data_IF_874525406910
#
_entry.id   IF_874525406910
#
_cell.length_a   1.000
_cell.length_b   1.000
_cell.length_c   1.000
_cell.angle_alpha   90.00
_cell.angle_beta   90.00
_cell.angle_gamma   90.00
#
_symmetry.space_group_name_H-M   'P 1'
#
loop_
_entity.id
_entity.type
_entity.pdbx_description
1 polymer ?
#
# COMPACT_ATOMS: atom_id res chain seq x y z
N UNK A 1 16.84 21.54 26.22
CA UNK A 1 15.47 21.26 25.84
C UNK A 1 15.10 22.12 24.61
N UNK A 2 15.39 22.19 23.97
CA UNK A 2 15.15 23.02 22.36
C UNK A 2 13.68 23.46 22.34
N UNK A 3 13.39 24.06 22.58
CA UNK A 3 11.74 24.36 22.71
C UNK A 3 11.18 24.88 20.87
N UNK A 4 11.36 24.03 19.95
CA UNK A 4 10.19 24.57 18.76
C UNK A 4 9.18 25.51 19.10
N UNK A 5 8.54 26.40 18.24
CA UNK A 5 7.25 26.97 18.04
C UNK A 5 6.54 25.57 17.75
N UNK A 6 5.36 26.04 18.24
CA UNK A 6 4.33 24.95 18.84
C UNK A 6 4.27 24.13 17.24
N UNK A 7 3.88 24.73 16.28
CA UNK A 7 3.44 24.59 14.75
C UNK A 7 4.32 23.34 14.06
N UNK A 8 5.97 23.44 14.67
CA UNK A 8 6.96 22.96 13.93
C UNK A 8 7.51 21.29 14.85
N UNK A 9 6.72 21.71 16.11
CA UNK A 9 7.07 20.54 17.14
C UNK A 9 5.89 19.20 16.75
N UNK A 10 4.34 19.60 16.14
CA UNK A 10 3.78 18.84 15.57
C UNK A 10 3.79 18.32 14.29
N UNK A 11 4.60 19.23 13.66
CA UNK A 11 5.43 18.76 12.08
C UNK A 11 6.36 17.28 12.53
N UNK A 12 7.14 17.61 13.44
CA UNK A 12 8.14 16.28 14.13
C UNK A 12 7.51 15.21 14.59
N UNK A 13 6.34 15.69 15.50
CA UNK A 13 6.09 14.78 16.15
C UNK A 13 4.91 13.66 15.17
N UNK A 14 4.51 14.29 14.39
CA UNK A 14 3.79 13.26 12.88
C UNK A 14 4.65 12.34 12.01
N UNK A 15 6.25 13.23 11.68
CA UNK A 15 7.05 12.95 10.71
C UNK A 15 7.73 11.36 12.00
N UNK A 16 7.71 11.68 13.06
CA UNK A 16 8.45 10.41 13.72
C UNK A 16 7.23 8.93 13.73
N UNK A 17 6.03 9.34 13.46
CA UNK A 17 5.50 7.95 13.12
C UNK A 17 5.62 7.44 12.38
N UNK A 18 6.28 7.86 10.87
CA UNK A 18 6.64 7.20 9.91
C UNK A 18 7.47 6.10 10.41
N UNK A 19 7.64 4.67 9.15
CA UNK A 19 8.36 3.37 9.48
C UNK A 19 9.54 4.09 9.04
N UNK A 20 10.73 4.36 10.11
CA UNK A 20 12.41 4.15 9.53
C UNK A 20 12.50 5.79 10.14
N UNK A 21 11.71 6.84 10.38
CA UNK A 21 11.56 8.02 10.92
C UNK A 21 11.74 8.26 12.22
N UNK A 22 13.10 8.52 12.68
CA UNK A 22 14.01 8.50 14.05
C UNK A 22 13.68 10.60 14.17
N UNK A 23 14.01 10.87 15.46
CA UNK A 23 13.91 12.13 15.61
C UNK A 23 14.90 12.98 14.85
N UNK A 24 16.10 12.60 14.74
CA UNK A 24 16.92 13.38 13.84
C UNK A 24 16.92 13.41 12.51
N UNK A 25 15.84 12.42 11.97
CA UNK A 25 15.93 12.48 10.74
C UNK A 25 14.17 13.56 10.18
N UNK A 26 13.39 13.03 11.61
CA UNK A 26 12.56 14.26 11.10
C UNK A 26 12.76 15.71 11.69
N UNK A 27 13.36 16.58 12.06
CA UNK A 27 13.99 17.32 12.56
C UNK A 27 14.30 17.57 11.23
N UNK A 28 15.21 17.38 10.15
CA UNK A 28 16.28 17.48 9.08
C UNK A 28 15.01 17.51 7.88
N UNK A 29 13.80 16.67 7.98
CA UNK A 29 12.74 16.93 7.25
C UNK A 29 12.11 18.09 7.36
N UNK A 30 11.36 18.01 8.42
CA UNK A 30 10.83 19.61 9.32
C UNK A 30 11.28 20.83 8.42
N UNK A 31 12.34 21.36 8.71
CA UNK A 31 13.44 22.26 8.84
C UNK A 31 13.31 22.27 7.48
N UNK A 32 13.64 21.62 6.48
CA UNK A 32 13.73 21.46 5.16
C UNK A 32 12.14 21.69 4.52
N UNK A 33 10.93 21.62 5.18
CA UNK A 33 9.22 22.01 4.82
C UNK A 33 9.44 23.51 4.98
N UNK A 34 10.12 23.90 6.01
CA UNK A 34 9.68 25.21 6.82
C UNK A 34 10.81 26.22 5.40
N UNK A 35 11.78 25.93 4.63
CA UNK A 35 12.28 26.19 3.36
C UNK A 35 11.65 26.45 2.35
N UNK A 36 10.81 25.59 2.50
CA UNK A 36 9.49 25.36 0.78
C UNK A 36 8.73 26.58 0.67
N UNK A 37 8.49 26.88 -0.58
CA UNK A 37 7.58 28.10 -0.69
C UNK A 37 6.06 27.47 -0.42
N UNK A 38 4.83 28.53 0.35
CA UNK A 38 4.12 27.79 0.49
C UNK A 38 3.46 27.01 -0.80
N UNK A 39 3.28 27.52 -2.02
CA UNK A 39 2.70 26.41 -2.38
C UNK A 39 3.55 24.78 -2.89
N UNK A 40 4.42 24.57 -2.95
CA UNK A 40 4.80 23.35 -2.62
C UNK A 40 5.17 22.45 -1.37
N UNK A 41 4.56 23.58 -0.29
CA UNK A 41 4.48 22.91 0.98
C UNK A 41 2.45 22.72 1.01
N UNK A 42 1.60 23.40 0.27
CA UNK A 42 0.64 22.73 -0.15
C UNK A 42 0.31 21.56 -0.93
N UNK A 43 1.06 21.65 -1.61
CA UNK A 43 1.37 20.23 -2.79
C UNK A 43 1.34 19.32 -2.34
N UNK A 44 2.55 19.08 -1.37
CA UNK A 44 2.67 18.05 -0.35
C UNK A 44 2.01 17.18 0.24
N UNK A 45 1.20 18.33 1.33
CA UNK A 45 0.07 18.38 2.00
C UNK A 45 -1.00 17.43 1.05
N UNK A 46 -1.45 18.37 -0.29
CA UNK A 46 -2.38 17.54 -0.58
C UNK A 46 -2.29 15.95 -1.21
N UNK A 47 -1.16 16.32 -1.39
CA UNK A 47 -0.61 14.28 -1.98
C UNK A 47 -0.97 13.21 -0.79
N UNK A 48 -0.44 13.96 0.22
CA UNK A 48 -0.60 13.25 1.29
C UNK A 48 -2.51 12.61 1.78
N UNK A 49 -2.82 13.82 1.58
CA UNK A 49 -4.30 13.85 2.11
C UNK A 49 -4.99 13.09 0.72
N UNK A 50 -4.73 13.34 -0.52
CA UNK A 50 -5.36 12.39 -1.54
C UNK A 50 -4.78 10.69 -1.29
N UNK A 51 -4.08 10.54 -0.92
CA UNK A 51 -3.72 8.76 -0.78
C UNK A 51 -4.74 8.07 0.10
N UNK A 52 -5.12 8.95 1.30
CA UNK A 52 -5.88 8.35 2.28
C UNK A 52 -7.31 8.49 1.85
N UNK A 53 -7.84 9.94 0.84
CA UNK A 53 -8.74 9.83 0.66
C UNK A 53 -9.86 9.29 -0.23
N UNK A 54 -8.68 9.22 -1.25
CA UNK A 54 -9.37 8.90 -3.10
C UNK A 54 -8.81 7.37 -3.07
N UNK A 55 -8.10 6.52 -2.31
CA UNK A 55 -7.52 5.28 -2.69
C UNK A 55 -8.39 4.27 -1.59
N UNK A 56 -8.54 3.36 -2.03
CA UNK A 56 -9.15 2.23 -1.53
C UNK A 56 -8.97 0.97 -2.20
N UNK A 57 -9.78 -0.47 -1.67
CA UNK A 57 -9.17 -1.61 -1.76
C UNK A 57 -10.62 -2.26 -2.99
N UNK A 58 -9.55 -2.83 -3.84
CA UNK A 58 -10.44 -3.74 -5.10
C UNK A 58 -11.31 -4.07 -4.01
N UNK A 59 -12.52 -4.12 -4.09
CA UNK A 59 -13.14 -5.79 -4.06
C UNK A 59 -13.19 -7.15 -4.23
N UNK A 60 -12.58 -6.91 -5.51
CA UNK A 60 -11.92 -8.28 -6.25
C UNK A 60 -10.64 -8.86 -5.55
N UNK A 61 -9.30 -8.29 -6.07
CA UNK A 61 -8.22 -8.29 -6.05
C UNK A 61 -7.38 -7.66 -4.34
N UNK A 62 -8.16 -7.02 -3.81
CA UNK A 62 -7.60 -6.22 -2.65
C UNK A 62 -6.31 -5.37 -3.01
N UNK A 63 -5.89 -5.01 -3.91
CA UNK A 63 -4.81 -4.13 -4.52
C UNK A 63 -5.26 -2.54 -4.60
N UNK A 64 -4.89 -1.75 -4.16
CA UNK A 64 -4.81 -0.17 -4.29
C UNK A 64 -5.31 0.07 -5.32
N UNK A 65 -6.64 1.14 -5.08
CA UNK A 65 -7.06 1.74 -6.66
C UNK A 65 -7.84 2.79 -6.54
N UNK A 66 -8.22 3.67 -7.19
CA UNK A 66 -9.72 4.37 -7.01
C UNK A 66 -10.78 3.60 -7.68
N UNK A 67 -11.01 3.02 -8.38
CA UNK A 67 -11.63 2.54 -9.31
C UNK A 67 -12.15 1.07 -8.55
N UNK A 68 -13.02 1.22 -8.12
CA UNK A 68 -14.14 -0.43 -7.95
C UNK A 68 -14.57 -1.15 -8.55
N UNK A 69 -14.15 -2.32 -9.69
CA UNK A 69 -13.31 -3.34 -9.45
C UNK A 69 -11.86 -2.43 -10.56
N UNK A 70 -10.68 -2.70 -10.04
CA UNK A 70 -9.53 -1.90 -10.30
C UNK A 70 -9.36 -2.75 -11.95
N UNK A 71 -8.32 -1.60 -12.89
CA UNK A 71 -8.21 -1.51 -14.02
C UNK A 71 -7.73 -3.17 -14.26
N UNK A 72 -6.92 -3.85 -13.80
CA UNK A 72 -6.38 -4.82 -13.75
C UNK A 72 -7.33 -6.22 -13.70
N UNK A 73 -8.13 -5.65 -12.65
CA UNK A 73 -9.27 -6.92 -12.43
C UNK A 73 -10.69 -6.55 -13.70
N UNK A 74 -10.77 -5.59 -14.29
CA UNK A 74 -11.88 -4.66 -15.38
C UNK A 74 -11.02 -5.23 -16.61
N UNK A 75 -9.69 -5.83 -16.86
CA UNK A 75 -8.83 -6.33 -17.89
C UNK A 75 -9.69 -7.60 -18.40
N UNK A 76 -10.37 -8.03 -19.43
CA UNK A 76 -10.80 -8.68 -20.28
C UNK A 76 -9.77 -10.05 -20.79
N UNK A 77 -8.30 -9.19 -20.84
CA UNK A 77 -7.53 -9.91 -21.41
C UNK A 77 -6.58 -11.12 -20.54
N UNK A 78 -7.17 -10.92 -19.61
CA UNK A 78 -6.24 -11.26 -18.60
C UNK A 78 -6.64 -12.52 -18.00
N UNK A 79 -5.98 -13.94 -18.18
CA UNK A 79 -6.57 -15.32 -17.63
C UNK A 79 -7.20 -14.63 -16.18
N UNK A 80 -8.53 -15.33 -15.78
CA UNK A 80 -9.16 -15.31 -14.81
C UNK A 80 -8.57 -16.82 -13.85
N UNK A 81 -8.48 -17.51 -14.40
CA UNK A 81 -7.62 -18.64 -14.11
C UNK A 81 -6.39 -18.92 -13.48
N UNK A 82 -5.43 -18.28 -13.65
CA UNK A 82 -4.41 -17.95 -12.82
C UNK A 82 -4.39 -16.79 -11.68
N UNK A 83 -4.12 -17.16 -11.04
CA UNK A 83 -3.96 -16.20 -9.50
C UNK A 83 -2.65 -15.72 -8.47
N UNK A 84 -1.60 -14.89 -9.23
CA UNK A 84 -0.73 -14.13 -8.48
C UNK A 84 -0.69 -13.37 -6.90
N UNK A 85 -0.44 -14.27 -6.14
CA UNK A 85 -1.18 -14.08 -4.20
C UNK A 85 0.44 -12.72 -4.03
N UNK A 86 0.58 -12.23 -3.76
CA UNK A 86 1.41 -11.32 -3.21
C UNK A 86 1.07 -10.50 -1.58
N UNK A 87 1.93 -10.14 -1.29
CA UNK A 87 2.27 -9.39 0.26
C UNK A 87 1.65 -8.01 0.16
N UNK A 88 2.18 -6.63 -0.77
CA UNK A 88 2.22 -5.82 -0.80
C UNK A 88 1.39 -5.27 -2.30
N UNK A 89 0.87 -3.83 -2.26
CA UNK A 89 0.27 -3.47 -3.52
C UNK A 89 2.03 -3.08 -4.62
N UNK A 90 3.17 -2.90 -4.03
CA UNK A 90 3.70 -2.55 -4.41
C UNK A 90 4.55 -3.76 -5.37
N UNK A 91 4.28 -4.81 -4.86
CA UNK A 91 4.68 -6.34 -5.51
C UNK A 91 3.91 -6.51 -6.58
N UNK A 92 2.98 -5.98 -6.80
CA UNK A 92 1.90 -6.16 -8.09
C UNK A 92 2.87 -5.44 -9.27
N UNK A 93 3.00 -3.98 -8.52
CA UNK A 93 3.68 -2.98 -9.43
C UNK A 93 4.86 -3.76 -10.24
N UNK A 94 5.79 -4.67 -9.42
CA UNK A 94 7.20 -5.06 -9.68
C UNK A 94 6.89 -6.20 -10.54
N UNK A 95 5.72 -6.80 -10.52
CA UNK A 95 5.69 -8.04 -11.42
C UNK A 95 4.87 -7.35 -12.77
N UNK A 96 3.86 -6.64 -12.96
CA UNK A 96 3.30 -5.86 -13.86
C UNK A 96 4.90 -5.13 -14.64
N UNK A 97 5.27 -4.49 -14.20
CA UNK A 97 6.69 -4.16 -15.41
C UNK A 97 7.02 -5.34 -16.06
N UNK A 98 7.56 -6.12 -15.71
CA UNK A 98 8.43 -7.14 -16.15
C UNK A 98 7.16 -7.28 -17.54
N UNK A 99 6.00 -7.09 -17.52
CA UNK A 99 5.01 -7.91 -18.79
C UNK A 99 5.00 -9.45 -19.11
N UNK A 100 5.75 -10.26 -17.92
CA UNK A 100 5.31 -11.37 -18.32
C UNK A 100 4.24 -12.08 -17.74
N UNK A 101 3.59 -11.69 -16.45
CA UNK A 101 2.64 -12.27 -16.33
C UNK A 101 1.02 -12.01 -17.04
N UNK A 102 -0.03 -12.59 -16.96
CA UNK A 102 -0.91 -12.12 -17.98
C UNK A 102 -2.38 -12.83 -16.68
N UNK A 103 -1.87 -13.09 -15.69
CA UNK A 103 -3.08 -13.49 -14.74
C UNK A 103 -3.76 -12.37 -13.90
N UNK A 104 -4.49 -12.61 -12.77
CA UNK A 104 -4.80 -12.28 -11.76
C UNK A 104 -4.36 -12.06 -10.14
N UNK A 105 -4.55 -10.83 -9.60
CA UNK A 105 -3.39 -10.54 -8.72
C UNK A 105 -4.56 -10.92 -7.56
N UNK A 106 -4.04 -11.07 -5.83
CA UNK A 106 -4.60 -10.99 -4.95
C UNK A 106 -3.43 -10.40 -3.85
N UNK A 107 -3.94 -9.47 -3.12
CA UNK A 107 -2.94 -8.72 -1.89
C UNK A 107 -3.43 -9.09 -0.67
N UNK A 108 -2.09 -9.60 0.09
CA UNK A 108 -2.78 -10.03 1.57
C UNK A 108 -2.31 -8.84 2.46
N UNK A 109 -1.85 -7.72 2.12
CA UNK A 109 -1.29 -6.34 3.16
C UNK A 109 -0.82 -7.31 4.35
N UNK A 110 0.06 -7.88 4.25
CA UNK A 110 1.14 -8.51 4.60
C UNK A 110 1.87 -9.80 4.63
N UNK A 111 2.58 -10.30 6.35
CA UNK A 111 2.86 -11.41 6.60
C UNK A 111 2.89 -12.14 7.36
N UNK A 112 2.59 -13.40 7.52
CA UNK A 112 2.68 -14.15 9.31
C UNK A 112 3.95 -13.66 9.87
N UNK A 113 3.45 -12.84 10.86
CA UNK A 113 4.80 -12.74 11.46
C UNK A 113 4.65 -12.87 13.07
N UNK A 114 4.71 -13.95 13.40
CA UNK A 114 4.46 -14.36 15.21
C UNK A 114 4.91 -13.37 16.17
N UNK A 115 6.38 -13.10 16.04
CA UNK A 115 7.22 -12.37 16.88
C UNK A 115 6.38 -10.52 17.05
N UNK A 116 5.55 -10.42 15.72
CA UNK A 116 5.00 -8.97 15.60
C UNK A 116 3.56 -9.34 16.11
N UNK A 117 2.93 -10.33 16.31
CA UNK A 117 2.10 -10.94 16.78
C UNK A 117 1.06 -10.69 15.51
N UNK A 118 1.54 -10.70 14.47
CA UNK A 118 0.77 -10.70 13.14
C UNK A 118 0.30 -12.53 12.89
N UNK A 119 -1.13 -12.88 12.87
CA UNK A 119 -1.62 -14.43 13.03
C UNK A 119 -1.86 -14.48 11.05
N UNK A 120 -2.43 -15.35 10.57
CA UNK A 120 -3.14 -15.99 9.67
C UNK A 120 -4.57 -15.31 9.73
N UNK A 121 -4.81 -14.82 10.54
CA UNK A 121 -6.39 -14.33 10.49
C UNK A 121 -6.36 -12.61 10.53
N UNK A 122 -5.44 -12.15 10.54
CA UNK A 122 -4.66 -10.42 10.00
C UNK A 122 -4.89 -10.74 8.58
N UNK A 123 -4.40 -11.25 8.02
CA UNK A 123 -4.83 -11.45 6.21
C UNK A 123 -5.72 -11.89 6.12
N UNK A 124 -6.04 -11.07 4.96
CA UNK A 124 -7.33 -11.84 3.73
C UNK A 124 -7.17 -12.33 2.96
N UNK A 125 -7.02 -13.81 4.36
CA UNK A 125 -7.03 -15.17 3.17
C UNK A 125 -8.63 -15.61 3.56
N UNK A 126 -9.28 -14.99 4.01
CA UNK A 126 -11.23 -15.63 3.73
C UNK A 126 -11.41 -14.79 2.57
N UNK A 127 -11.50 -13.80 1.63
CA UNK A 127 -11.14 -12.91 0.61
C UNK A 127 -10.72 -13.73 -0.43
N UNK A 128 -9.06 -14.27 0.07
CA UNK A 128 -8.59 -15.17 -1.04
C UNK A 128 -9.21 -16.24 -1.15
N UNK A 129 -9.56 -17.10 -0.20
CA UNK A 129 -10.64 -18.41 -0.37
C UNK A 129 -11.78 -17.99 -0.86
N UNK A 130 -12.50 -17.44 -0.94
CA UNK A 130 -13.90 -16.80 -1.61
C UNK A 130 -13.40 -16.47 -3.30
N UNK A 131 -12.37 -15.62 -3.30
CA UNK A 131 -11.92 -15.26 -4.61
C UNK A 131 -11.60 -16.47 -5.94
N UNK A 132 -10.98 -17.60 -5.10
CA UNK A 132 -10.33 -18.98 -5.06
C UNK A 132 -11.61 -19.78 -6.09
N UNK A 133 -12.39 -19.98 -4.90
CA UNK A 133 -13.73 -20.67 -5.11
C UNK A 133 -14.58 -19.99 -6.40
N UNK A 134 -14.93 -18.86 -6.13
CA UNK A 134 -15.90 -18.12 -6.83
C UNK A 134 -15.59 -17.99 -8.63
N UNK A 135 -14.29 -17.46 -8.68
CA UNK A 135 -13.59 -17.31 -10.09
C UNK A 135 -13.07 -18.75 -10.47
N UNK A 136 -13.43 -20.02 -10.01
CA UNK A 136 -12.61 -21.13 -10.41
C UNK A 136 -11.36 -21.44 -10.72
N UNK A 137 -10.58 -20.67 -10.00
CA UNK A 137 -8.82 -20.72 -10.47
C UNK A 137 -8.34 -22.08 -10.04
N UNK A 138 -7.66 -22.53 -11.16
CA UNK A 138 -6.86 -23.50 -11.69
C UNK A 138 -5.48 -23.65 -11.16
N UNK A 139 -4.56 -22.16 -11.27
CA UNK A 139 -3.50 -22.33 -10.74
C UNK A 139 -3.47 -21.06 -9.65
N UNK A 140 -2.37 -20.93 -8.38
CA UNK A 140 -2.36 -20.20 -7.34
C UNK A 140 -0.61 -20.08 -7.44
N UNK A 141 -0.52 -19.00 -7.66
CA UNK A 141 1.07 -18.59 -7.76
C UNK A 141 1.56 -17.79 -6.24
N UNK A 142 2.10 -18.68 -5.13
CA UNK A 142 2.49 -17.53 -4.55
C UNK A 142 3.60 -16.86 -4.45
N UNK A 143 3.91 -15.24 -4.81
CA UNK A 143 4.48 -14.85 -4.44
C UNK A 143 5.06 -14.02 -3.44
N UNK A 144 5.17 -14.34 -2.27
CA UNK A 144 5.65 -13.87 -0.99
C UNK A 144 7.16 -13.83 -0.91
N UNK A 145 7.72 -12.96 0.22
CA UNK A 145 9.02 -12.81 0.45
C UNK A 145 9.38 -13.50 1.58
#
# INVERSE_FOLDING_TARGET
MHRYPEPLKKLVEQLMKLPGVGRKTADRLAFHIVRMSPPEAIRLSQAIHEVTSRLQLCSDCQNLTEVDPCPLCSDSSRDIRQLCVVEFPADVTAIEKSGAFKGRYFVLHGAVAPLQGVGPEDLRLDRLKGLVVRQQVQEVIISTN
#
